data_IF_977247272805
#
_entry.id   IF_977247272805
#
_cell.length_a   1.000
_cell.length_b   1.000
_cell.length_c   1.000
_cell.angle_alpha   90.00
_cell.angle_beta   90.00
_cell.angle_gamma   90.00
#
_symmetry.space_group_name_H-M   'P 1'
#
loop_
_entity.id
_entity.type
_entity.pdbx_description
1 polymer ?
#
# COMPACT_ATOMS: atom_id res chain seq x y z
N UNK A 1 4.70 -22.38 -4.87
CA UNK A 1 6.14 -22.34 -5.65
C UNK A 1 7.33 -22.10 -5.08
N UNK A 2 7.21 -20.96 -4.42
CA UNK A 2 8.71 -20.58 -4.11
C UNK A 2 9.02 -20.44 -2.06
N UNK A 3 8.20 -21.15 -1.93
CA UNK A 3 8.12 -22.20 -0.68
C UNK A 3 9.28 -23.05 -0.96
N UNK A 4 9.45 -23.63 -1.92
CA UNK A 4 10.32 -24.64 -2.13
C UNK A 4 11.70 -25.13 -2.47
N UNK A 5 11.44 -23.48 -2.90
CA UNK A 5 12.83 -23.21 -3.36
C UNK A 5 13.41 -21.94 -2.92
N UNK A 6 14.40 -22.06 -1.91
CA UNK A 6 15.13 -20.80 -1.20
C UNK A 6 16.75 -20.73 -2.44
N UNK A 7 15.65 -19.94 -2.61
CA UNK A 7 16.64 -19.27 -4.02
C UNK A 7 17.60 -18.11 -2.98
N UNK A 8 18.74 -17.67 -4.00
CA UNK A 8 19.66 -16.74 -2.39
C UNK A 8 19.19 -15.52 -2.33
N UNK A 9 18.16 -15.21 -2.76
CA UNK A 9 17.05 -13.64 -2.77
C UNK A 9 16.04 -13.90 -1.43
N UNK A 10 16.43 -13.61 -0.44
CA UNK A 10 15.10 -13.14 0.63
C UNK A 10 14.09 -12.34 0.02
N UNK A 11 14.21 -11.47 -0.97
CA UNK A 11 13.22 -10.85 -1.87
C UNK A 11 12.24 -11.19 -2.80
N UNK A 12 12.53 -12.66 -2.59
CA UNK A 12 11.72 -13.63 -3.56
C UNK A 12 10.82 -14.55 -2.80
N UNK A 13 10.29 -14.84 -1.96
CA UNK A 13 10.46 -16.18 -1.11
C UNK A 13 8.98 -16.62 -1.08
N UNK A 14 7.79 -15.70 -1.70
CA UNK A 14 6.33 -16.25 -1.97
C UNK A 14 6.25 -16.29 -0.59
N UNK A 15 5.52 -17.34 -0.36
CA UNK A 15 4.33 -16.69 0.78
C UNK A 15 5.41 -16.93 2.23
N UNK A 16 6.29 -16.94 2.06
CA UNK A 16 7.72 -16.11 3.16
C UNK A 16 7.56 -14.51 2.97
N UNK A 17 6.81 -14.30 2.45
CA UNK A 17 6.89 -12.45 2.48
C UNK A 17 6.48 -11.75 3.95
N UNK A 18 5.73 -12.88 4.75
CA UNK A 18 5.19 -12.14 5.90
C UNK A 18 6.04 -11.79 6.68
N UNK A 19 7.06 -12.96 6.94
CA UNK A 19 7.99 -12.99 7.53
C UNK A 19 9.12 -11.65 6.92
N UNK A 20 9.38 -11.16 6.31
CA UNK A 20 9.98 -10.47 5.76
C UNK A 20 9.76 -8.90 5.74
N UNK A 21 8.24 -8.61 5.29
CA UNK A 21 7.58 -7.63 5.63
C UNK A 21 6.64 -7.08 6.82
N UNK A 22 5.90 -7.95 6.84
CA UNK A 22 5.01 -7.84 7.98
C UNK A 22 5.15 -7.91 9.24
N UNK A 23 6.06 -9.31 9.40
CA UNK A 23 6.30 -9.44 11.14
C UNK A 23 6.74 -8.65 11.89
N UNK A 24 7.54 -7.66 11.30
CA UNK A 24 8.45 -7.01 11.97
C UNK A 24 7.84 -5.51 12.60
N UNK A 25 6.63 -5.16 12.04
CA UNK A 25 5.92 -4.23 12.60
C UNK A 25 4.73 -4.88 13.52
N UNK A 26 4.23 -6.13 12.95
CA UNK A 26 2.95 -6.90 13.67
C UNK A 26 3.70 -7.48 15.13
N UNK A 27 5.04 -7.54 15.25
CA UNK A 27 5.68 -7.84 16.74
C UNK A 27 5.67 -6.86 17.43
N UNK A 28 6.70 -5.62 16.82
CA UNK A 28 6.74 -4.36 17.54
C UNK A 28 5.24 -3.84 17.75
N UNK A 29 4.23 -3.91 17.15
CA UNK A 29 2.89 -3.39 17.58
C UNK A 29 2.17 -3.97 19.07
N UNK A 30 2.46 -5.13 18.79
CA UNK A 30 1.83 -6.34 20.28
C UNK A 30 2.81 -6.25 21.05
N UNK A 31 4.11 -5.55 21.06
CA UNK A 31 5.07 -5.47 22.02
C UNK A 31 4.49 -4.56 23.09
N UNK A 32 4.02 -3.18 22.31
CA UNK A 32 3.67 -2.13 22.63
C UNK A 32 2.38 -2.40 23.69
N UNK A 33 1.62 -3.07 23.58
CA UNK A 33 0.60 -3.78 23.83
C UNK A 33 -0.80 -3.26 23.57
N UNK A 34 -0.79 -2.67 22.25
CA UNK A 34 -1.70 -2.06 21.43
C UNK A 34 -3.04 -3.76 21.28
N UNK A 35 -4.06 -3.06 21.35
CA UNK A 35 -4.98 -4.16 21.04
C UNK A 35 -5.38 -4.24 19.67
N UNK A 36 -4.61 -5.61 19.19
CA UNK A 36 -4.25 -5.95 17.25
C UNK A 36 -5.21 -7.02 17.00
N UNK A 37 -5.79 -7.13 15.72
CA UNK A 37 -6.70 -7.61 15.28
C UNK A 37 -5.61 -7.82 13.90
N UNK A 38 -5.64 -9.19 13.13
CA UNK A 38 -5.29 -9.50 11.68
C UNK A 38 -6.01 -9.74 11.19
N UNK A 39 -6.21 -9.49 9.80
CA UNK A 39 -7.48 -9.57 8.68
C UNK A 39 -6.43 -9.86 7.53
N UNK A 40 -6.80 -10.71 6.48
CA UNK A 40 -6.39 -10.92 5.14
C UNK A 40 -7.17 -9.73 4.25
N UNK A 41 -6.75 -9.73 2.89
CA UNK A 41 -6.94 -9.26 1.90
C UNK A 41 -8.78 -9.57 1.20
N UNK A 42 -8.69 -10.77 1.28
CA UNK A 42 -10.21 -11.70 1.39
C UNK A 42 -11.10 -11.19 2.79
N UNK A 43 -10.84 -11.07 3.75
CA UNK A 43 -11.88 -10.39 5.12
C UNK A 43 -11.77 -8.99 4.69
N UNK A 44 -10.95 -7.97 4.23
CA UNK A 44 -11.25 -6.73 4.00
C UNK A 44 -12.58 -6.77 2.48
N UNK A 45 -12.19 -7.25 1.73
CA UNK A 45 -13.18 -7.78 0.63
C UNK A 45 -14.86 -8.14 0.86
N UNK A 46 -14.64 -8.84 1.80
CA UNK A 46 -15.88 -9.87 1.90
C UNK A 46 -16.56 -9.64 3.61
N UNK A 47 -15.46 -8.65 4.28
CA UNK A 47 -16.47 -7.68 5.41
C UNK A 47 -16.34 -6.76 5.77
N UNK A 48 -16.20 -5.37 4.83
CA UNK A 48 -16.23 -4.26 4.99
C UNK A 48 -17.01 -3.20 6.41
N UNK A 49 -17.72 -3.79 6.97
CA UNK A 49 -18.76 -3.53 8.25
C UNK A 49 -17.77 -3.74 9.57
N UNK A 50 -16.81 -5.06 8.96
CA UNK A 50 -15.89 -5.49 10.32
C UNK A 50 -15.00 -4.10 10.48
N UNK A 51 -14.47 -3.60 9.74
CA UNK A 51 -13.57 -2.64 9.70
C UNK A 51 -13.47 -1.52 10.48
N UNK A 52 -15.15 -1.23 10.69
CA UNK A 52 -15.65 -0.54 11.69
C UNK A 52 -15.05 -0.74 13.42
N UNK A 53 -14.93 -1.76 13.84
CA UNK A 53 -14.80 -2.28 14.63
C UNK A 53 -13.60 -1.87 15.10
N UNK A 54 -12.52 -1.43 14.60
CA UNK A 54 -11.46 -0.41 15.04
C UNK A 54 -11.05 0.77 14.47
N UNK A 55 -10.38 1.08 15.56
CA UNK A 55 -9.73 2.84 15.42
C UNK A 55 -8.60 2.94 14.48
N UNK A 56 -8.60 1.71 13.72
CA UNK A 56 -7.40 2.10 12.91
C UNK A 56 -7.25 0.50 11.77
N UNK A 57 -6.87 1.28 10.63
CA UNK A 57 -6.78 0.01 9.61
C UNK A 57 -5.32 0.24 8.96
N UNK A 58 -3.97 -0.83 9.27
CA UNK A 58 -2.68 -0.39 8.83
C UNK A 58 -2.89 -1.51 6.98
N UNK A 59 -2.01 -0.54 6.71
CA UNK A 59 -1.77 -1.43 5.41
C UNK A 59 -0.47 -1.83 5.20
N UNK A 60 0.11 -3.14 5.24
CA UNK A 60 1.39 -3.27 5.42
C UNK A 60 2.33 -4.00 4.58
N UNK A 61 4.30 -4.14 4.56
CA UNK A 61 4.69 -5.11 3.87
C UNK A 61 4.40 -4.53 2.06
N UNK A 62 3.72 -5.39 0.98
CA UNK A 62 3.76 -5.30 0.22
C UNK A 62 2.42 -5.54 -0.17
N UNK A 63 1.69 -4.61 -0.23
CA UNK A 63 -0.42 -4.25 -0.59
C UNK A 63 -0.62 -3.89 -1.61
N UNK A 64 0.12 -4.59 -2.96
CA UNK A 64 -0.18 -4.33 -4.28
C UNK A 64 -1.65 -4.57 -5.05
N UNK A 65 -2.19 -5.70 -4.64
CA UNK A 65 -3.44 -6.39 -5.39
C UNK A 65 -4.54 -5.75 -4.54
N UNK A 66 -5.49 -5.10 -5.02
CA UNK A 66 -6.81 -4.87 -4.11
C UNK A 66 -8.07 -4.77 -5.31
N UNK A 67 -9.02 -5.61 -4.38
CA UNK A 67 -10.01 -5.52 -5.16
C UNK A 67 -11.22 -3.92 -4.74
N UNK A 68 -12.16 -3.88 -5.95
CA UNK A 68 -12.97 -2.90 -5.91
C UNK A 68 -13.93 -2.50 -4.43
N UNK A 69 -14.40 -3.93 -3.93
CA UNK A 69 -14.29 -3.83 -2.91
C UNK A 69 -14.08 -3.53 -1.78
N UNK A 70 -12.48 -3.69 -1.40
CA UNK A 70 -11.78 -3.54 -0.35
C UNK A 70 -11.33 -2.29 -0.58
N UNK A 71 -11.23 -1.74 -1.69
CA UNK A 71 -11.14 0.04 -1.59
C UNK A 71 -12.36 0.56 -1.04
N UNK A 72 -13.56 0.42 -1.46
CA UNK A 72 -14.49 0.80 -1.27
C UNK A 72 -15.13 1.24 0.57
N UNK A 73 -15.08 -0.61 0.73
CA UNK A 73 -14.82 -1.00 2.23
C UNK A 73 -13.85 0.25 3.26
N UNK A 74 -12.63 -0.12 2.60
CA UNK A 74 -11.65 1.00 3.37
C UNK A 74 -12.04 2.40 3.14
N UNK A 75 -12.50 3.17 1.95
CA UNK A 75 -12.84 4.21 2.04
C UNK A 75 -14.11 4.63 2.84
N UNK A 76 -15.05 3.49 2.97
CA UNK A 76 -16.12 3.88 3.80
C UNK A 76 -15.70 3.83 4.84
N UNK A 77 -15.21 3.13 5.78
CA UNK A 77 -13.83 2.53 7.10
C UNK A 77 -13.55 4.45 7.25
N UNK A 78 -12.53 4.76 6.41
CA UNK A 78 -12.41 6.59 6.71
C UNK A 78 -13.09 7.13 7.12
N UNK A 79 -14.08 7.26 6.01
CA UNK A 79 -15.24 7.81 6.00
C UNK A 79 -16.00 8.21 7.57
N UNK A 80 -16.47 6.87 7.81
CA UNK A 80 -16.86 6.41 9.62
C UNK A 80 -15.86 6.83 10.52
N UNK A 81 -14.70 7.40 10.40
CA UNK A 81 -14.09 8.13 11.16
C UNK A 81 -12.77 6.91 11.75
N UNK A 82 -12.41 5.83 10.62
CA UNK A 82 -11.41 4.88 11.05
C UNK A 82 -10.07 5.55 10.77
N UNK A 83 -8.99 5.71 11.14
CA UNK A 83 -7.63 6.11 10.55
C UNK A 83 -7.35 5.10 9.59
N UNK A 84 -6.42 5.60 8.33
CA UNK A 84 -5.88 4.78 7.68
C UNK A 84 -4.33 4.69 7.94
N UNK A 85 -3.61 3.95 7.78
CA UNK A 85 -1.71 4.15 7.72
C UNK A 85 -1.54 2.99 6.56
N UNK A 86 -0.67 3.33 5.64
CA UNK A 86 -0.31 2.43 4.50
C UNK A 86 1.15 2.57 4.72
N UNK A 87 1.54 1.64 5.45
CA UNK A 87 3.13 1.69 5.60
C UNK A 87 3.71 0.38 4.80
N UNK A 88 3.72 0.58 3.57
CA UNK A 88 3.64 -0.97 2.32
C UNK A 88 4.13 -0.04 1.32
N UNK A 89 4.97 -0.80 0.41
CA UNK A 89 5.15 -0.83 -0.74
C UNK A 89 4.14 -0.93 -2.06
N UNK A 90 4.12 -0.35 -2.62
CA UNK A 90 3.51 -0.23 -4.21
C UNK A 90 1.67 -0.52 -3.51
N UNK A 91 1.26 0.03 -2.75
CA UNK A 91 0.03 -0.14 -2.15
C UNK A 91 -1.11 0.32 -3.07
N UNK A 92 -2.30 -0.69 -3.19
CA UNK A 92 -3.43 -0.16 -3.89
C UNK A 92 -3.13 0.44 -5.36
N UNK A 93 -2.15 -0.63 -5.92
CA UNK A 93 -1.80 -0.50 -7.04
C UNK A 93 -2.92 -1.19 -8.97
N UNK A 94 -2.76 -2.67 -8.37
CA UNK A 94 -3.47 -3.61 -8.89
C UNK A 94 -4.96 -3.51 -8.75
N UNK A 95 -5.59 -3.24 -9.92
CA UNK A 95 -7.26 -3.99 -9.75
C UNK A 95 -7.41 -5.76 -10.31
N UNK A 96 -7.98 -6.69 -8.94
CA UNK A 96 -7.89 -7.39 -8.83
C UNK A 96 -9.15 -7.97 -8.83
N UNK A 97 -10.05 -8.87 -9.53
CA UNK A 97 -11.35 -9.53 -8.93
C UNK A 97 -11.06 -10.78 -8.32
N UNK A 98 -11.41 -10.94 -7.16
CA UNK A 98 -11.92 -12.11 -6.40
C UNK A 98 -12.63 -13.27 -7.14
N UNK A 99 -12.03 -14.27 -7.52
CA UNK A 99 -12.94 -15.58 -8.61
C UNK A 99 -13.29 -16.37 -8.09
N UNK A 100 -14.47 -17.22 -8.25
CA UNK A 100 -14.10 -18.66 -7.68
C UNK A 100 -13.42 -19.24 -8.32
N UNK A 101 -12.81 -20.48 -7.77
CA UNK A 101 -12.24 -22.07 -8.00
C UNK A 101 -13.13 -22.44 -9.89
N UNK A 102 -12.84 -22.99 -10.17
CA UNK A 102 -13.06 -24.18 -11.22
C UNK A 102 -14.16 -25.41 -10.06
N UNK A 103 -13.75 -25.47 -9.19
CA UNK A 103 -14.71 -26.46 -8.32
C UNK A 103 -15.89 -25.58 -7.75
N UNK A 104 -15.55 -24.15 -7.51
CA UNK A 104 -17.24 -23.21 -7.07
C UNK A 104 -16.48 -22.99 -5.81
N UNK A 105 -15.14 -23.03 -5.16
CA UNK A 105 -14.87 -22.34 -4.12
C UNK A 105 -14.96 -20.66 -4.29
N UNK A 106 -15.40 -19.84 -3.50
CA UNK A 106 -15.30 -18.69 -3.26
C UNK A 106 -13.99 -18.15 -3.13
N UNK A 107 -13.57 -16.46 -3.72
CA UNK A 107 -12.73 -16.24 -3.54
C UNK A 107 -10.86 -16.47 -3.70
N UNK A 108 -10.91 -17.52 -4.69
CA UNK A 108 -9.53 -18.24 -5.14
C UNK A 108 -8.71 -18.25 -6.32
N UNK A 109 -9.23 -17.27 -6.96
CA UNK A 109 -8.72 -16.86 -8.39
C UNK A 109 -8.40 -15.58 -8.21
N UNK A 110 -7.33 -15.25 -8.26
CA UNK A 110 -6.73 -13.64 -8.82
C UNK A 110 -6.34 -13.16 -10.02
N UNK A 111 -7.19 -12.06 -10.53
CA UNK A 111 -6.59 -11.68 -11.91
C UNK A 111 -6.43 -10.34 -11.82
N UNK A 112 -5.68 -9.96 -12.67
CA UNK A 112 -4.94 -8.56 -12.61
C UNK A 112 -5.81 -8.04 -14.38
N UNK A 113 -6.50 -7.05 -13.67
CA UNK A 113 -6.77 -6.24 -14.61
C UNK A 113 -6.76 -4.98 -14.92
N UNK A 114 -6.36 -4.14 -14.03
CA UNK A 114 -5.81 -2.85 -14.45
C UNK A 114 -5.42 -2.11 -13.11
N UNK A 115 -5.00 -1.12 -13.03
CA UNK A 115 -4.89 0.21 -11.74
C UNK A 115 -5.43 1.04 -11.16
N UNK A 116 -5.74 1.43 -9.91
CA UNK A 116 -5.89 2.47 -9.31
C UNK A 116 -5.60 3.99 -9.51
N UNK A 117 -5.38 3.99 -10.61
CA UNK A 117 -4.93 5.50 -11.18
C UNK A 117 -6.14 6.10 -11.72
N UNK A 118 -7.60 5.76 -11.45
CA UNK A 118 -8.46 6.82 -12.52
C UNK A 118 -8.71 6.20 -13.99
N UNK A 119 -9.76 6.38 -14.06
CA UNK A 119 -10.05 5.92 -15.76
C UNK A 119 -9.29 6.97 -16.87
N UNK A 120 -9.09 8.20 -16.90
CA UNK A 120 -8.26 8.95 -17.14
C UNK A 120 -6.89 8.87 -17.81
N UNK A 121 -6.26 8.61 -16.86
CA UNK A 121 -4.81 8.03 -16.45
C UNK A 121 -4.77 6.76 -16.71
N UNK A 122 -5.44 6.19 -16.87
CA UNK A 122 -5.58 4.75 -17.10
C UNK A 122 -5.60 4.66 -18.98
N UNK A 123 -6.77 5.28 -19.54
CA UNK A 123 -6.75 5.48 -20.90
C UNK A 123 -5.77 6.23 -21.59
N UNK A 124 -4.88 7.24 -20.91
CA UNK A 124 -3.63 7.78 -21.67
C UNK A 124 -2.81 6.83 -21.31
N UNK A 125 -2.37 5.98 -20.41
CA UNK A 125 -1.44 4.88 -20.57
C UNK A 125 -1.55 3.86 -21.41
N UNK A 126 -2.92 3.18 -21.33
CA UNK A 126 -3.18 2.30 -22.49
C UNK A 126 -3.05 2.77 -24.33
N UNK A 127 -3.51 4.21 -24.28
CA UNK A 127 -3.45 4.83 -25.51
C UNK A 127 -2.03 4.49 -25.73
N UNK A 128 -0.89 5.17 -24.95
CA UNK A 128 0.32 5.21 -25.14
C UNK A 128 1.03 3.53 -25.47
N UNK A 129 0.29 2.75 -25.23
CA UNK A 129 1.25 1.31 -25.39
C UNK A 129 0.94 0.84 -26.21
N UNK A 130 -0.29 1.53 -27.25
CA UNK A 130 -1.37 0.65 -27.97
C UNK A 130 -1.83 -0.27 -27.51
N UNK A 131 -2.32 -0.84 -26.26
CA UNK A 131 -3.07 -1.77 -25.69
C UNK A 131 -4.74 -1.23 -25.00
N UNK A 132 -5.46 -1.33 -25.88
CA UNK A 132 -6.85 -0.92 -25.50
C UNK A 132 -7.17 -1.41 -24.21
N UNK A 133 -7.65 -0.76 -23.01
CA UNK A 133 -8.06 -1.40 -21.79
C UNK A 133 -9.04 -2.39 -22.16
N UNK A 134 -8.63 -3.18 -21.36
CA UNK A 134 -9.36 -4.80 -21.31
C UNK A 134 -10.47 -4.83 -20.74
N UNK A 135 -10.60 -3.83 -19.06
CA UNK A 135 -11.16 -3.49 -18.15
C UNK A 135 -11.39 -2.59 -17.73
N UNK A 136 -12.48 -1.80 -17.22
CA UNK A 136 -12.52 -0.18 -16.98
C UNK A 136 -11.53 -0.55 -15.71
N UNK A 137 -10.68 0.52 -15.66
CA UNK A 137 -9.68 1.52 -14.58
C UNK A 137 -10.39 1.29 -12.59
N UNK A 138 -9.69 1.18 -12.04
CA UNK A 138 -10.08 1.51 -10.97
C UNK A 138 -10.05 2.74 -10.19
N UNK A 139 -10.62 3.02 -9.09
CA UNK A 139 -11.03 4.47 -8.22
C UNK A 139 -9.63 4.95 -8.22
N UNK A 140 -9.13 6.17 -8.29
CA UNK A 140 -7.89 6.73 -7.82
C UNK A 140 -7.46 6.43 -7.10
N UNK A 141 -6.06 5.85 -6.21
CA UNK A 141 -5.77 5.44 -5.20
C UNK A 141 -4.80 6.53 -4.20
N UNK A 142 -5.69 7.90 -5.01
CA UNK A 142 -4.82 9.14 -4.54
C UNK A 142 -6.17 9.13 -3.61
N UNK A 143 -7.33 8.82 -4.02
CA UNK A 143 -8.82 9.12 -2.86
C UNK A 143 -7.99 8.56 -1.14
N UNK A 144 -7.67 7.55 -0.99
CA UNK A 144 -7.40 6.99 -0.34
C UNK A 144 -5.61 7.21 0.89
N UNK A 145 -4.61 7.43 0.19
CA UNK A 145 -3.28 7.67 0.32
C UNK A 145 -2.77 8.56 0.04
N UNK A 146 -3.87 9.74 -0.83
CA UNK A 146 -3.18 11.06 -0.97
C UNK A 146 -1.99 10.99 -1.91
N UNK A 147 -1.46 10.06 -2.57
CA UNK A 147 -0.66 9.44 -3.22
C UNK A 147 -0.94 8.42 -4.07
N UNK A 148 0.51 7.92 -5.08
CA UNK A 148 0.13 6.55 -5.89
C UNK A 148 1.51 5.82 -5.84
N UNK A 149 1.51 4.52 -6.42
CA UNK A 149 2.72 4.16 -6.33
C UNK A 149 3.61 5.19 -7.54
N UNK A 150 4.90 5.46 -7.22
CA UNK A 150 5.81 6.40 -8.47
C UNK A 150 6.77 5.81 -8.96
N UNK A 151 7.41 4.39 -8.43
CA UNK A 151 8.43 3.91 -8.73
C UNK A 151 9.64 2.85 -7.87
N UNK A 152 10.51 2.14 -8.18
CA UNK A 152 11.12 1.43 -7.81
C UNK A 152 12.60 1.99 -7.67
N UNK A 153 13.18 1.94 -5.99
CA UNK A 153 14.03 2.63 -5.64
C UNK A 153 14.24 2.48 -4.34
N UNK A 154 15.51 3.24 -3.64
CA UNK A 154 15.42 3.32 -2.12
C UNK A 154 15.65 5.19 -1.61
N UNK A 155 15.23 5.23 -0.84
CA UNK A 155 15.35 7.04 -0.29
C UNK A 155 15.46 6.77 1.05
N UNK A 156 15.54 8.48 1.38
CA UNK A 156 15.70 8.78 3.13
C UNK A 156 14.46 9.17 3.53
N UNK A 157 13.93 9.28 4.31
CA UNK A 157 13.09 10.08 4.99
C UNK A 157 13.41 11.15 5.82
N UNK A 158 13.60 12.46 5.20
CA UNK A 158 13.73 13.70 5.70
C UNK A 158 12.75 14.37 6.45
N UNK A 159 12.93 14.84 7.41
CA UNK A 159 11.66 15.60 7.94
C UNK A 159 11.66 17.37 7.75
N UNK A 160 10.46 17.03 7.53
CA UNK A 160 10.14 18.90 6.80
C UNK A 160 9.44 19.70 7.84
N UNK A 161 8.22 19.00 8.25
CA UNK A 161 7.73 19.88 9.62
C UNK A 161 7.84 19.72 10.96
N UNK A 162 8.09 19.46 11.65
CA UNK A 162 9.03 18.96 12.83
C UNK A 162 7.65 19.25 14.05
N UNK A 163 7.06 20.37 13.14
CA UNK A 163 6.08 20.43 14.45
C UNK A 163 4.45 20.07 14.72
N UNK A 164 4.57 18.82 13.20
CA UNK A 164 3.49 17.87 12.92
C UNK A 164 3.52 17.30 14.09
N UNK A 165 1.95 16.91 14.99
CA UNK A 165 1.75 15.89 16.05
C UNK A 165 2.40 14.46 16.00
N UNK A 166 2.45 13.78 14.77
CA UNK A 166 3.31 12.58 14.14
C UNK A 166 4.65 12.64 14.98
N UNK A 167 5.54 14.08 15.07
CA UNK A 167 6.93 14.20 15.51
C UNK A 167 6.99 13.83 17.10
N UNK A 168 5.81 13.94 17.64
CA UNK A 168 6.15 14.21 19.08
C UNK A 168 6.65 13.19 19.71
N UNK A 169 7.65 13.87 20.62
CA UNK A 169 8.44 12.75 21.59
C UNK A 169 9.26 11.96 20.70
N UNK A 170 9.34 12.42 19.11
CA UNK A 170 10.67 11.72 18.59
C UNK A 170 12.14 12.55 19.11
N UNK A 171 11.85 13.46 18.98
CA UNK A 171 13.30 14.64 19.55
C UNK A 171 13.92 15.32 17.83
N UNK A 172 13.15 14.59 16.82
CA UNK A 172 13.16 14.92 15.32
C UNK A 172 12.85 16.76 15.27
N UNK A 173 13.89 17.25 14.46
CA UNK A 173 13.88 18.67 13.88
C UNK A 173 13.80 18.56 12.76
N UNK A 174 13.42 19.65 11.90
CA UNK A 174 13.68 20.14 10.85
C UNK A 174 14.87 19.91 10.18
N UNK A 175 15.00 18.71 8.66
CA UNK A 175 15.95 18.46 8.44
C UNK A 175 16.75 17.07 9.07
N UNK A 176 16.29 16.98 9.96
CA UNK A 176 16.57 15.39 10.56
C UNK A 176 16.24 14.58 9.23
N UNK A 177 17.19 13.58 8.87
CA UNK A 177 17.05 12.73 7.96
C UNK A 177 17.15 11.11 8.21
N UNK A 178 16.52 10.46 8.55
CA UNK A 178 16.54 8.75 8.71
C UNK A 178 17.10 8.23 6.80
N UNK A 179 18.44 7.47 6.93
CA UNK A 179 18.71 7.16 5.82
C UNK A 179 18.00 5.64 5.34
N UNK A 180 18.06 5.26 4.41
CA UNK A 180 17.41 4.10 3.93
C UNK A 180 15.87 3.64 4.20
N UNK A 181 15.02 4.38 5.10
CA UNK A 181 13.99 4.18 5.42
C UNK A 181 12.72 4.10 4.39
N UNK A 182 12.88 4.64 2.92
CA UNK A 182 11.92 4.34 1.89
C UNK A 182 12.38 3.49 1.34
N UNK A 183 12.03 2.98 1.12
CA UNK A 183 12.46 1.64 -0.02
C UNK A 183 11.29 0.77 -1.27
N UNK A 184 11.30 0.34 -1.82
CA UNK A 184 11.35 -0.25 -3.01
C UNK A 184 10.51 0.01 -4.15
N UNK A 185 8.97 -0.01 -3.76
CA UNK A 185 8.07 0.41 -4.53
C UNK A 185 7.66 1.40 -3.78
N UNK A 186 8.38 2.83 -3.91
CA UNK A 186 7.91 3.86 -2.84
C UNK A 186 6.50 4.36 -3.79
N UNK A 187 5.96 5.34 -2.29
CA UNK A 187 4.61 6.05 -3.37
C UNK A 187 5.31 7.53 -3.17
N UNK A 188 5.04 8.16 -4.36
CA UNK A 188 5.47 9.59 -4.79
C UNK A 188 4.58 10.84 -4.63
N UNK A 189 4.66 11.78 -5.67
CA UNK A 189 4.27 12.87 -6.01
C UNK A 189 2.70 12.38 -4.97
N UNK A 190 2.66 13.42 -4.28
CA UNK A 190 1.49 14.10 -3.84
C UNK A 190 0.23 14.21 -4.31
N UNK A 191 -0.97 14.10 -4.39
CA UNK A 191 -2.40 15.17 -5.64
C UNK A 191 -2.34 16.08 -4.64
N UNK A 192 -1.52 17.55 -5.31
CA UNK A 192 -1.31 18.84 -4.75
C UNK A 192 -2.41 19.50 -5.06
N UNK A 193 -3.55 19.19 -5.00
CA UNK A 193 -5.13 19.72 -5.06
C UNK A 193 -5.41 18.49 -4.11
N UNK A 194 -5.45 18.06 -3.22
CA UNK A 194 -6.34 17.55 -2.20
C UNK A 194 -6.12 17.75 -1.26
N UNK A 195 -7.35 18.46 -0.31
CA UNK A 195 -7.39 19.43 0.83
C UNK A 195 -7.32 18.57 1.98
N UNK A 196 -6.20 18.89 2.67
CA UNK A 196 -5.96 18.36 4.33
C UNK A 196 -4.58 17.67 4.09
N UNK A 197 -4.43 17.84 3.12
CA UNK A 197 -2.92 16.88 2.80
C UNK A 197 -1.76 18.08 3.20
N UNK A 198 -0.90 17.43 4.17
CA UNK A 198 0.26 18.04 4.81
C UNK A 198 1.44 16.84 4.34
N UNK A 199 2.41 17.34 3.88
CA UNK A 199 3.68 16.83 3.62
C UNK A 199 4.76 16.90 5.09
N UNK A 200 4.92 16.21 5.23
CA UNK A 200 5.75 16.11 6.95
C UNK A 200 6.90 15.34 6.80
N UNK A 201 7.54 14.85 5.48
CA UNK A 201 8.50 14.28 4.93
C UNK A 201 8.73 14.22 3.55
N UNK A 202 10.29 14.11 3.40
CA UNK A 202 10.59 14.71 2.08
C UNK A 202 12.05 13.89 1.97
N UNK A 203 12.54 13.05 0.61
CA UNK A 203 13.80 12.66 0.54
C UNK A 203 13.91 12.22 -0.73
N UNK A 204 14.98 12.50 -1.17
CA UNK A 204 15.35 12.27 -2.48
C UNK A 204 15.13 10.33 -2.94
N UNK A 205 14.83 10.52 -3.87
CA UNK A 205 14.96 8.74 -4.10
C UNK A 205 16.23 8.06 -4.71
N UNK A 206 16.96 7.73 -4.63
CA UNK A 206 17.74 7.09 -5.44
C UNK A 206 17.55 5.86 -6.54
N UNK A 207 18.22 6.31 -7.69
CA UNK A 207 17.94 5.30 -8.57
C UNK A 207 18.28 3.41 -8.31
N UNK A 208 17.42 3.02 -9.08
CA UNK A 208 17.35 1.51 -8.72
C UNK A 208 18.64 0.99 -9.16
N UNK A 209 19.10 0.78 -7.68
CA UNK A 209 20.99 -0.67 -8.06
C UNK A 209 20.48 -1.29 -9.18
N UNK A 210 21.20 -1.31 -10.39
CA UNK A 210 21.19 -2.05 -11.70
C UNK A 210 21.36 -3.67 -11.28
N UNK A 211 21.73 -3.92 -10.03
CA UNK A 211 21.88 -5.61 -9.37
C UNK A 211 20.66 -6.24 -8.82
N UNK A 212 19.21 -5.53 -9.06
CA UNK A 212 18.12 -5.30 -8.83
C UNK A 212 16.99 -5.88 -10.25
#
# INVERSE_FOLDING_TARGET
>A
FCQDHLVDRASSVGSGEFLLWEFTLSYWIEQQGYDVSYISNVDTHTDGPGLLRAKGFISVGHDEYWTREMFDHVGAARDAGVNLAFLSGNSVWGVVPLLPSTAGQAHRVMRREDKFIGEELSKMLNERRGTPAKYPAGPDAVLLMGGRTAGIGGGAWTCTNADHWLYEGTGMKKGDTVEGLVGWEWHGSPASDLPGLEIIAEGPMLPKNPMY
#
